data_IF_755452533472
#
_entry.id   IF_755452533472
#
_cell.length_a   1.000
_cell.length_b   1.000
_cell.length_c   1.000
_cell.angle_alpha   90.00
_cell.angle_beta   90.00
_cell.angle_gamma   90.00
#
_symmetry.space_group_name_H-M   'P 1'
#
loop_
_entity.id
_entity.type
_entity.pdbx_description
1 polymer ?
#
# COMPACT_ATOMS: atom_id res chain seq x y z
N UNK A 1 24.61 -47.65 -30.44
CA UNK A 1 25.87 -46.86 -29.98
C UNK A 1 25.06 -45.50 -30.69
N UNK A 2 25.30 -44.08 -29.45
CA UNK A 2 26.31 -44.05 -28.46
C UNK A 2 25.72 -43.31 -27.29
N UNK A 3 25.41 -43.33 -26.31
CA UNK A 3 25.02 -42.51 -25.35
C UNK A 3 25.88 -41.42 -24.98
N UNK A 4 25.71 -40.57 -25.31
CA UNK A 4 25.92 -39.17 -24.88
C UNK A 4 26.42 -38.63 -23.08
N UNK A 5 27.45 -39.00 -22.79
CA UNK A 5 27.39 -38.60 -21.22
C UNK A 5 27.75 -37.20 -21.01
N UNK A 6 27.08 -36.32 -20.42
CA UNK A 6 27.22 -34.88 -19.32
C UNK A 6 28.03 -35.53 -18.30
N UNK A 7 29.21 -34.44 -18.06
CA UNK A 7 29.92 -34.81 -16.67
C UNK A 7 29.14 -33.62 -16.04
N UNK A 8 29.23 -34.68 -14.64
CA UNK A 8 28.49 -34.05 -13.41
C UNK A 8 30.05 -33.19 -12.41
N UNK A 9 30.08 -31.93 -12.28
CA UNK A 9 30.52 -30.90 -11.88
C UNK A 9 30.56 -30.91 -10.03
N UNK A 10 31.11 -31.41 -9.48
CA UNK A 10 31.32 -31.90 -8.15
C UNK A 10 32.29 -30.79 -7.44
N UNK A 11 31.52 -29.60 -6.47
CA UNK A 11 32.76 -28.71 -5.66
C UNK A 11 31.95 -29.23 -4.04
N UNK A 12 33.05 -29.44 -3.33
CA UNK A 12 33.11 -29.64 -1.73
C UNK A 12 33.08 -28.42 -1.30
N UNK A 13 32.29 -27.36 -1.08
CA UNK A 13 32.74 -26.13 0.06
C UNK A 13 31.84 -26.18 0.57
N UNK A 14 31.59 -27.11 2.06
CA UNK A 14 30.80 -27.49 2.98
C UNK A 14 31.76 -26.28 3.92
N UNK A 15 30.77 -25.25 4.45
CA UNK A 15 31.43 -24.10 5.92
C UNK A 15 30.47 -24.69 6.86
N UNK A 16 30.24 -25.12 8.10
CA UNK A 16 29.54 -25.29 8.87
C UNK A 16 28.53 -23.89 9.25
N UNK A 17 27.31 -24.18 8.77
CA UNK A 17 26.29 -23.25 9.10
C UNK A 17 25.88 -23.18 10.50
N UNK A 18 26.49 -22.76 11.32
CA UNK A 18 25.47 -22.40 12.73
C UNK A 18 23.88 -22.67 12.99
N UNK A 19 23.73 -23.72 13.25
CA UNK A 19 22.11 -24.42 13.42
C UNK A 19 21.51 -22.89 14.72
N UNK A 20 20.49 -22.60 13.56
CA UNK A 20 19.37 -21.21 14.49
C UNK A 20 18.55 -22.65 15.80
N UNK A 21 18.99 -21.96 16.53
CA UNK A 21 17.93 -22.60 17.75
C UNK A 21 16.42 -22.61 17.62
N UNK A 22 16.27 -23.99 17.93
CA UNK A 22 14.49 -24.32 17.42
C UNK A 22 13.70 -22.90 17.50
N UNK A 23 12.98 -22.72 16.63
CA UNK A 23 11.98 -21.59 16.81
C UNK A 23 10.81 -21.95 17.03
N UNK A 24 10.25 -21.77 18.61
CA UNK A 24 8.92 -22.21 19.12
C UNK A 24 7.81 -21.49 18.11
N UNK A 25 6.75 -21.90 17.03
CA UNK A 25 5.65 -21.40 16.45
C UNK A 25 5.05 -20.82 17.67
N UNK A 26 5.18 -19.27 17.88
CA UNK A 26 4.11 -18.56 17.80
C UNK A 26 2.77 -18.54 17.68
N UNK A 27 1.75 -18.92 18.55
CA UNK A 27 0.36 -18.35 18.14
C UNK A 27 0.50 -17.56 17.28
N UNK A 28 -0.65 -17.58 16.03
CA UNK A 28 -1.23 -17.21 15.37
C UNK A 28 -1.93 -15.65 15.72
N UNK A 29 -1.67 -14.25 15.29
CA UNK A 29 -2.24 -13.38 15.70
C UNK A 29 -2.69 -13.00 14.88
N UNK A 30 -4.84 -12.60 15.24
CA UNK A 30 -5.64 -12.44 14.68
C UNK A 30 -6.02 -11.23 14.77
N UNK A 31 -5.61 -10.82 12.79
CA UNK A 31 -5.95 -9.39 12.86
C UNK A 31 -7.50 -9.24 12.97
N UNK A 32 -8.22 -8.52 13.94
CA UNK A 32 -9.74 -8.20 14.26
C UNK A 32 -10.11 -6.82 13.94
N UNK A 33 -10.51 -6.81 12.40
CA UNK A 33 -10.93 -6.01 11.76
C UNK A 33 -12.79 -5.66 11.90
N UNK A 34 -12.91 -4.92 13.25
CA UNK A 34 -13.77 -3.93 13.94
C UNK A 34 -14.59 -3.32 13.15
N UNK A 35 -15.31 -3.19 12.53
CA UNK A 35 -16.01 -1.87 12.22
C UNK A 35 -17.22 -1.32 12.77
N UNK A 36 -17.02 -0.76 14.35
CA UNK A 36 -18.07 -0.34 14.31
C UNK A 36 -19.02 0.56 13.86
N UNK A 37 -20.11 0.58 13.96
CA UNK A 37 -21.49 1.75 13.06
C UNK A 37 -21.56 2.53 14.48
N UNK A 38 -21.36 4.16 14.32
CA UNK A 38 -21.43 4.58 15.63
C UNK A 38 -22.84 4.92 15.90
N UNK A 39 -23.92 4.39 16.97
CA UNK A 39 -24.59 5.41 16.81
C UNK A 39 -25.58 6.05 17.21
N UNK A 40 -26.75 6.13 16.12
CA UNK A 40 -27.01 7.42 15.84
C UNK A 40 -27.93 7.71 17.14
N UNK A 41 -27.54 9.13 17.18
CA UNK A 41 -27.99 9.81 18.47
C UNK A 41 -29.33 10.22 18.03
N UNK A 42 -30.70 9.24 18.85
CA UNK A 42 -32.13 9.55 19.26
C UNK A 42 -32.32 11.27 19.61
N UNK A 43 -32.06 12.72 18.54
CA UNK A 43 -33.05 13.63 19.31
C UNK A 43 -32.53 14.75 18.17
N UNK A 44 -33.54 15.33 17.33
CA UNK A 44 -33.44 16.10 15.81
C UNK A 44 -33.25 17.40 16.64
N UNK A 45 -32.09 17.84 15.63
CA UNK A 45 -31.45 19.52 15.76
C UNK A 45 -32.32 20.50 15.73
N UNK A 46 -32.90 21.70 16.94
CA UNK A 46 -33.79 22.78 16.34
C UNK A 46 -32.63 23.51 15.51
N UNK A 47 -33.46 23.80 13.98
CA UNK A 47 -32.09 24.36 13.24
C UNK A 47 -31.90 26.19 13.75
N UNK A 48 -31.05 26.59 13.84
CA UNK A 48 -30.71 27.73 14.12
C UNK A 48 -30.39 28.32 12.81
N UNK A 49 -31.79 29.65 13.35
CA UNK A 49 -32.23 31.29 12.04
C UNK A 49 -30.60 31.42 11.32
N UNK A 50 -30.34 31.89 10.49
CA UNK A 50 -29.48 32.44 9.76
C UNK A 50 -28.98 33.76 10.02
N UNK A 51 -28.26 34.44 10.86
CA UNK A 51 -27.72 35.34 11.18
C UNK A 51 -26.18 35.86 9.83
N UNK A 52 -26.70 36.94 9.10
CA UNK A 52 -26.11 37.19 8.35
C UNK A 52 -24.42 37.43 8.48
N UNK A 53 -23.52 36.56 7.99
CA UNK A 53 -22.32 36.19 8.37
C UNK A 53 -21.69 36.91 6.96
N UNK A 54 -21.11 38.46 7.24
CA UNK A 54 -20.40 39.12 6.01
C UNK A 54 -18.75 38.50 5.43
N UNK A 55 -18.96 38.20 4.71
CA UNK A 55 -18.09 37.22 3.53
C UNK A 55 -16.91 37.47 3.67
N UNK A 56 -16.05 37.21 4.52
CA UNK A 56 -14.75 37.39 4.73
C UNK A 56 -13.92 36.94 3.05
N UNK A 57 -13.27 37.74 2.84
CA UNK A 57 -12.66 37.10 0.96
C UNK A 57 -11.97 36.02 1.68
N UNK A 58 -12.54 35.20 0.51
CA UNK A 58 -11.79 33.66 0.45
C UNK A 58 -10.64 33.64 -0.40
N UNK A 59 -9.48 34.17 -0.27
CA UNK A 59 -8.01 34.14 -0.99
C UNK A 59 -7.11 34.19 -0.04
N UNK A 60 -7.00 33.37 1.07
CA UNK A 60 -5.53 32.84 1.26
C UNK A 60 -5.24 32.26 0.18
N UNK A 61 -3.98 32.16 -0.68
CA UNK A 61 -3.46 31.56 -1.99
C UNK A 61 -2.93 30.51 -0.91
N UNK A 62 -3.32 29.47 -2.17
CA UNK A 62 -2.79 27.55 -2.30
C UNK A 62 -1.49 27.61 -2.25
N UNK A 63 -0.65 29.02 -2.92
CA UNK A 63 0.72 29.17 -2.90
C UNK A 63 1.74 28.95 -1.89
N UNK A 64 1.12 29.35 -0.51
CA UNK A 64 2.12 29.48 0.84
C UNK A 64 2.01 28.24 1.48
N UNK A 65 1.36 27.44 1.22
CA UNK A 65 1.58 25.88 1.50
C UNK A 65 2.75 24.84 1.15
N UNK A 66 3.04 25.62 -0.05
CA UNK A 66 4.49 24.55 -0.68
C UNK A 66 5.34 24.67 -0.47
N UNK A 67 5.64 25.23 0.67
CA UNK A 67 7.33 25.33 0.48
C UNK A 67 7.51 24.92 2.41
N UNK A 68 6.95 24.28 3.00
CA UNK A 68 6.97 23.27 3.76
C UNK A 68 7.94 22.50 3.02
N UNK A 69 9.29 22.82 4.07
CA UNK A 69 10.25 21.85 3.40
C UNK A 69 9.99 21.02 4.69
N UNK A 70 10.25 19.60 3.83
CA UNK A 70 9.32 18.24 4.66
C UNK A 70 10.47 17.79 5.86
N UNK A 71 11.19 18.66 6.52
CA UNK A 71 11.25 18.37 7.61
C UNK A 71 10.09 18.46 8.62
N UNK A 72 9.37 17.35 8.21
CA UNK A 72 7.96 16.73 9.65
C UNK A 72 8.99 16.67 10.83
N UNK A 73 8.63 17.92 11.68
CA UNK A 73 9.37 17.59 13.11
C UNK A 73 9.58 16.06 13.27
N UNK A 74 10.82 15.53 13.16
CA UNK A 74 10.38 14.48 13.52
C UNK A 74 10.69 14.22 15.62
N UNK A 75 8.97 13.81 16.31
CA UNK A 75 9.79 13.79 17.13
C UNK A 75 10.78 12.66 17.92
N UNK A 76 12.20 13.74 18.48
CA UNK A 76 12.86 12.99 19.75
C UNK A 76 12.38 12.22 20.63
N UNK A 77 12.17 11.19 20.78
CA UNK A 77 11.80 10.76 22.05
C UNK A 77 13.24 10.81 22.97
N UNK A 78 12.74 11.53 24.53
CA UNK A 78 13.54 11.25 25.10
C UNK A 78 13.92 10.14 25.85
N UNK A 79 12.54 9.72 26.01
CA UNK A 79 12.72 8.32 26.62
C UNK A 79 13.15 7.21 26.00
N UNK A 80 13.70 6.23 27.02
CA UNK A 80 13.83 4.98 26.09
C UNK A 80 13.14 4.05 25.29
N UNK A 81 12.96 3.99 24.24
CA UNK A 81 12.13 2.82 23.80
C UNK A 81 12.10 1.67 24.76
N UNK A 82 11.18 1.01 24.91
CA UNK A 82 11.27 -0.55 25.60
C UNK A 82 12.45 -1.49 24.55
N UNK A 83 12.52 -2.91 24.66
CA UNK A 83 13.36 -3.76 23.82
C UNK A 83 12.53 -4.57 23.31
N UNK A 84 11.04 -4.58 23.92
CA UNK A 84 9.82 -5.61 23.23
C UNK A 84 8.74 -4.59 23.11
N UNK A 85 9.30 -3.32 22.17
CA UNK A 85 7.80 -1.94 21.18
C UNK A 85 6.52 -3.05 20.98
N UNK A 86 5.69 -2.37 20.94
CA UNK A 86 4.58 -2.93 20.73
C UNK A 86 3.85 -1.39 19.36
N UNK A 87 3.81 -1.31 18.22
CA UNK A 87 4.18 -0.23 17.27
C UNK A 87 2.90 -0.31 16.72
N UNK A 88 2.45 0.63 17.03
CA UNK A 88 0.82 1.46 16.40
C UNK A 88 1.09 1.73 14.78
N UNK A 89 0.57 1.72 14.01
CA UNK A 89 0.85 2.23 12.42
C UNK A 89 -0.87 2.92 12.22
N UNK A 90 -0.58 4.03 11.73
CA UNK A 90 -1.71 4.88 11.34
C UNK A 90 -1.62 4.58 9.54
N UNK A 91 -2.98 4.28 9.26
CA UNK A 91 -3.01 4.08 7.81
C UNK A 91 -2.72 2.94 7.32
N UNK A 92 -3.76 1.58 6.74
CA UNK A 92 -3.43 0.85 5.98
C UNK A 92 -3.58 1.07 4.61
N UNK A 93 -2.68 1.81 4.22
CA UNK A 93 -2.35 1.71 2.39
C UNK A 93 -1.25 0.92 2.19
N UNK A 94 -0.46 0.84 1.54
CA UNK A 94 0.64 0.51 0.94
C UNK A 94 1.94 0.48 1.61
N UNK A 95 2.43 2.25 2.00
CA UNK A 95 3.36 2.26 3.34
C UNK A 95 2.90 1.94 4.21
N UNK A 96 2.32 1.74 4.80
CA UNK A 96 1.27 1.13 5.99
C UNK A 96 1.38 -0.22 6.55
N UNK A 97 1.21 -0.60 5.17
CA UNK A 97 1.26 -2.48 5.05
C UNK A 97 3.06 -3.07 5.04
N UNK A 98 3.74 -2.25 4.16
CA UNK A 98 5.11 -2.71 4.04
C UNK A 98 5.84 -2.22 4.91
N UNK A 99 5.17 -1.28 6.39
CA UNK A 99 5.96 -0.73 7.33
C UNK A 99 5.68 -1.70 8.54
N UNK A 100 4.33 -2.88 8.41
CA UNK A 100 4.09 -3.65 9.40
C UNK A 100 5.30 -4.87 9.18
N UNK A 101 4.62 -4.87 7.51
CA UNK A 101 5.57 -6.60 7.56
C UNK A 101 6.89 -5.94 7.70
N UNK A 102 7.58 -5.06 7.73
CA UNK A 102 8.68 -4.82 7.78
C UNK A 102 9.32 -4.97 9.13
N UNK A 103 8.62 -4.44 10.11
CA UNK A 103 8.73 -4.65 11.48
C UNK A 103 8.57 -6.31 11.89
N UNK A 104 7.51 -6.52 11.22
CA UNK A 104 7.35 -8.05 11.55
C UNK A 104 8.75 -9.08 11.39
N UNK A 105 9.26 -8.88 10.15
CA UNK A 105 10.34 -9.23 9.80
C UNK A 105 11.81 -9.14 10.68
N UNK A 106 11.81 -8.09 11.88
CA UNK A 106 12.55 -7.79 12.49
C UNK A 106 11.99 -8.54 14.13
N UNK A 107 10.91 -8.93 14.11
CA UNK A 107 10.35 -9.72 15.14
C UNK A 107 9.58 -8.50 16.00
N UNK A 108 9.43 -7.45 15.74
CA UNK A 108 8.75 -5.83 16.43
C UNK A 108 7.11 -6.14 16.42
N UNK A 109 6.51 -6.43 16.98
CA UNK A 109 4.94 -6.44 17.22
C UNK A 109 4.05 -4.94 16.42
N UNK A 110 3.51 -4.88 15.78
CA UNK A 110 2.77 -3.87 15.23
C UNK A 110 0.79 -3.97 15.12
N UNK A 111 0.49 -2.85 14.82
CA UNK A 111 -0.98 -2.96 15.12
C UNK A 111 -1.36 -1.80 13.87
N UNK A 112 -2.27 -2.40 12.75
CA UNK A 112 -2.07 -1.04 11.56
C UNK A 112 -3.96 -1.03 11.93
N UNK A 113 -4.01 0.56 12.15
CA UNK A 113 -5.83 1.10 12.34
C UNK A 113 -5.42 1.84 10.93
N UNK A 114 -6.71 1.45 10.33
CA UNK A 114 -7.36 2.04 8.98
C UNK A 114 -8.81 2.59 9.32
N UNK A 115 -8.80 3.75 8.64
CA UNK A 115 -10.44 4.39 8.58
C UNK A 115 -11.15 3.77 7.27
N UNK A 116 -10.48 3.22 6.66
CA UNK A 116 -11.14 3.00 5.38
C UNK A 116 -12.61 1.41 5.11
N UNK A 117 -13.64 1.85 4.94
CA UNK A 117 -14.42 1.33 5.22
C UNK A 117 -14.62 -0.12 4.46
N UNK A 118 -13.62 -0.10 3.10
CA UNK A 118 -13.72 -0.83 2.24
C UNK A 118 -12.87 -1.87 2.21
N UNK A 119 -11.95 -1.93 3.42
CA UNK A 119 -10.93 -2.67 3.52
C UNK A 119 -9.12 -1.78 3.51
N UNK A 120 -8.26 -2.47 3.21
CA UNK A 120 -6.89 -2.09 3.44
C UNK A 120 -6.62 -1.38 1.55
N UNK A 121 -5.39 -1.06 1.42
CA UNK A 121 -5.16 -0.17 0.87
C UNK A 121 -4.78 1.37 0.66
N UNK A 122 -6.11 1.76 0.87
CA UNK A 122 -6.26 3.29 0.84
C UNK A 122 -6.24 3.46 -0.79
N UNK A 123 -5.38 4.30 -0.87
CA UNK A 123 -5.41 4.59 -2.48
C UNK A 123 -5.03 3.76 -3.77
N UNK A 124 -5.10 2.44 -3.39
CA UNK A 124 -4.74 1.23 -4.16
C UNK A 124 -6.00 0.90 -4.15
N UNK A 125 -6.66 1.13 -2.99
CA UNK A 125 -8.43 0.48 -3.17
C UNK A 125 -9.54 0.92 -4.30
N UNK A 126 -10.05 -0.55 -4.57
CA UNK A 126 -11.11 -0.58 -5.91
C UNK A 126 -11.96 -0.69 -5.41
N UNK A 127 -13.01 0.11 -6.39
CA UNK A 127 -14.49 0.45 -6.55
C UNK A 127 -15.32 -0.87 -7.27
N UNK A 128 -16.06 -1.76 -6.45
CA UNK A 128 -17.13 -2.28 -7.03
C UNK A 128 -18.59 -2.09 -7.07
N UNK A 129 -19.28 -1.51 -7.88
CA UNK A 129 -20.37 -1.55 -8.10
C UNK A 129 -20.93 -2.63 -8.44
N UNK A 130 -22.43 -2.55 -7.89
CA UNK A 130 -22.99 -3.96 -7.89
C UNK A 130 -24.57 -3.20 -8.40
N UNK A 131 -25.65 -4.06 -9.00
CA UNK A 131 -25.43 -5.74 -9.61
C UNK A 131 -24.77 -5.50 -10.92
N UNK A 132 -23.72 -4.59 -11.63
CA UNK A 132 -23.32 -4.63 -12.97
C UNK A 132 -22.08 -5.22 -12.98
N UNK A 133 -21.59 -5.73 -11.76
CA UNK A 133 -19.91 -5.46 -11.46
C UNK A 133 -18.93 -4.70 -11.80
N UNK A 134 -19.26 -3.38 -11.91
CA UNK A 134 -18.51 -2.51 -12.63
C UNK A 134 -17.40 -2.34 -11.52
N UNK A 135 -15.90 -2.79 -11.86
CA UNK A 135 -14.38 -2.43 -11.49
C UNK A 135 -14.14 -0.98 -11.56
N UNK A 136 -13.65 -0.21 -10.75
CA UNK A 136 -12.70 0.43 -11.16
C UNK A 136 -11.96 1.51 -10.07
N UNK A 137 -10.24 1.62 -10.60
CA UNK A 137 -10.02 2.24 -9.43
C UNK A 137 -9.39 3.63 -9.47
N UNK A 138 -10.29 4.22 -8.63
CA UNK A 138 -10.72 6.11 -8.70
C UNK A 138 -8.84 6.44 -8.47
N UNK A 139 -8.58 5.87 -8.03
CA UNK A 139 -7.20 6.72 -7.05
C UNK A 139 -6.08 6.51 -7.92
N UNK A 140 -5.10 5.57 -7.50
CA UNK A 140 -3.96 4.72 -8.12
C UNK A 140 -4.67 3.88 -9.56
N UNK A 141 -4.59 4.60 -10.86
CA UNK A 141 -4.83 3.83 -12.58
C UNK A 141 -4.03 2.99 -12.76
N UNK A 142 -2.62 3.25 -12.65
CA UNK A 142 -2.04 2.19 -12.66
C UNK A 142 -0.14 2.75 -11.91
N UNK A 143 0.80 2.58 -11.76
CA UNK A 143 2.00 2.18 -11.11
C UNK A 143 3.25 2.05 -12.07
N UNK A 144 4.62 2.55 -12.08
CA UNK A 144 5.61 2.74 -12.57
C UNK A 144 6.54 1.71 -11.55
N UNK A 145 7.97 1.20 -12.18
CA UNK A 145 8.67 0.84 -11.53
C UNK A 145 10.05 0.98 -11.71
N UNK A 146 11.10 1.60 -10.78
CA UNK A 146 12.19 2.51 -10.75
C UNK A 146 12.73 1.81 -9.59
N UNK A 147 12.26 1.50 -8.22
CA UNK A 147 13.35 0.74 -7.01
C UNK A 147 13.21 -0.90 -7.53
N UNK A 148 14.57 -1.18 -7.25
CA UNK A 148 15.00 -2.68 -7.38
C UNK A 148 13.85 -3.57 -6.20
N UNK A 149 13.96 -2.74 -5.14
CA UNK A 149 13.18 -3.92 -4.11
C UNK A 149 11.44 -3.91 -4.53
N UNK A 150 11.02 -2.79 -5.00
CA UNK A 150 9.94 -2.79 -5.68
C UNK A 150 10.05 -3.72 -6.79
N UNK A 151 10.81 -3.59 -7.47
CA UNK A 151 10.57 -4.71 -8.72
C UNK A 151 10.45 -5.97 -7.98
N UNK A 152 10.91 -6.62 -7.58
CA UNK A 152 10.90 -8.27 -6.72
C UNK A 152 9.30 -7.96 -6.35
N UNK A 153 9.22 -7.28 -5.96
CA UNK A 153 7.73 -7.87 -5.26
C UNK A 153 6.65 -7.20 -6.65
N UNK A 154 7.22 -6.46 -7.60
CA UNK A 154 5.91 -6.62 -8.28
C UNK A 154 6.31 -7.75 -9.13
N UNK A 155 7.55 -8.18 -9.56
CA UNK A 155 7.77 -9.39 -9.97
C UNK A 155 7.12 -10.79 -9.56
N UNK A 156 7.26 -11.02 -8.37
CA UNK A 156 5.96 -11.80 -7.18
C UNK A 156 4.65 -11.30 -7.95
N UNK A 157 4.08 -10.10 -7.86
CA UNK A 157 2.81 -10.43 -8.16
C UNK A 157 2.44 -10.94 -9.76
N UNK A 158 3.66 -10.18 -10.66
CA UNK A 158 3.14 -10.66 -12.04
C UNK A 158 3.38 -12.50 -12.10
N UNK A 159 4.15 -13.25 -11.44
CA UNK A 159 3.86 -14.37 -11.30
C UNK A 159 2.71 -15.41 -10.65
N UNK A 160 2.49 -14.29 -10.00
CA UNK A 160 0.84 -14.93 -9.22
C UNK A 160 -0.49 -14.13 -10.13
N UNK A 161 -0.40 -13.60 -11.56
CA UNK A 161 -1.08 -13.13 -12.08
C UNK A 161 -1.89 -11.73 -11.31
N UNK A 162 -1.17 -11.02 -9.92
CA UNK A 162 -2.14 -9.67 -9.60
C UNK A 162 -2.00 -8.64 -9.95
N UNK A 163 -1.12 -8.74 -10.82
CA UNK A 163 -0.73 -7.49 -12.02
C UNK A 163 -0.28 -7.80 -13.58
N UNK A 164 -0.70 -6.87 -14.69
CA UNK A 164 0.11 -7.15 -15.90
C UNK A 164 0.51 -5.82 -16.38
N UNK A 165 0.67 -5.59 -16.94
CA UNK A 165 1.47 -4.20 -17.95
C UNK A 165 0.53 -3.95 -18.97
N UNK A 166 0.23 -2.80 -18.53
CA UNK A 166 -0.82 -1.73 -18.65
C UNK A 166 0.17 -1.57 -20.53
N UNK A 167 -0.90 -1.61 -21.80
CA UNK A 167 -0.97 -1.42 -22.81
C UNK A 167 -1.66 -0.22 -23.40
N UNK A 168 -2.52 0.46 -22.87
CA UNK A 168 -3.37 1.33 -23.21
C UNK A 168 -2.48 2.48 -23.01
N UNK A 169 -3.07 4.08 -23.99
CA UNK A 169 -2.23 5.16 -24.11
C UNK A 169 -2.83 5.73 -23.13
N UNK A 170 -1.47 6.37 -22.89
CA UNK A 170 -1.64 7.28 -21.38
C UNK A 170 -0.80 9.06 -22.49
N UNK A 171 -1.68 10.19 -22.29
CA UNK A 171 -1.22 11.04 -23.20
C UNK A 171 -1.64 12.83 -22.33
N UNK A 172 -0.88 13.61 -22.42
CA UNK A 172 -1.66 15.05 -22.32
C UNK A 172 -2.66 15.31 -22.91
N UNK A 173 -3.62 16.37 -22.87
CA UNK A 173 -4.05 16.95 -23.73
C UNK A 173 -3.58 18.75 -23.90
N UNK A 174 -3.01 18.63 -25.04
CA UNK A 174 -2.62 20.08 -25.08
C UNK A 174 -3.82 21.30 -25.38
N UNK A 175 -3.13 22.23 -25.43
CA UNK A 175 -4.14 23.48 -25.74
C UNK A 175 -4.81 23.34 -27.31
N UNK A 176 -5.88 23.65 -27.47
CA UNK A 176 -6.20 23.62 -28.85
C UNK A 176 -6.62 21.34 -28.60
N UNK A 177 -6.88 21.20 -27.79
CA UNK A 177 -7.56 19.96 -27.90
C UNK A 177 -7.10 18.69 -27.99
N UNK A 178 -5.61 18.92 -28.79
CA UNK A 178 -4.68 18.10 -29.54
C UNK A 178 -4.30 16.44 -28.50
N UNK A 179 -4.01 15.63 -28.59
CA UNK A 179 -3.59 14.57 -27.59
C UNK A 179 -2.29 13.98 -27.91
N UNK A 180 -1.17 13.86 -27.12
CA UNK A 180 -0.08 13.87 -27.38
C UNK A 180 0.41 12.50 -26.40
N UNK A 181 0.75 11.43 -26.69
CA UNK A 181 1.16 10.72 -26.03
C UNK A 181 2.12 10.75 -25.37
N UNK A 182 2.17 9.88 -23.90
CA UNK A 182 3.63 9.77 -23.06
C UNK A 182 3.81 9.10 -23.50
N UNK A 183 5.45 8.79 -23.61
CA UNK A 183 6.68 7.44 -23.54
C UNK A 183 5.99 6.29 -23.14
N UNK A 184 6.14 5.02 -23.71
CA UNK A 184 5.69 4.12 -23.59
C UNK A 184 6.60 3.33 -22.43
N UNK A 185 8.01 3.91 -21.96
CA UNK A 185 8.71 3.71 -21.13
C UNK A 185 8.56 4.48 -19.92
N UNK A 186 9.03 4.16 -18.56
CA UNK A 186 9.22 2.88 -17.81
C UNK A 186 7.61 2.05 -18.24
N UNK A 187 7.70 1.02 -18.15
CA UNK A 187 6.35 0.28 -17.99
C UNK A 187 5.45 0.89 -17.58
N UNK A 188 4.05 0.79 -17.48
CA UNK A 188 3.43 0.96 -16.60
C UNK A 188 2.55 -0.33 -16.09
N UNK A 189 1.93 -0.65 -14.93
CA UNK A 189 1.82 -2.25 -14.73
C UNK A 189 -0.48 -1.17 -13.94
N UNK A 190 -0.91 -2.24 -14.13
CA UNK A 190 -2.17 -2.19 -13.24
C UNK A 190 -2.62 -3.88 -12.57
N UNK A 191 -3.14 -3.32 -11.50
CA UNK A 191 -3.75 -4.74 -10.84
C UNK A 191 -4.79 -5.49 -11.66
N UNK A 192 -4.58 -6.59 -11.57
CA UNK A 192 -6.02 -7.31 -11.70
C UNK A 192 -6.79 -7.81 -11.46
N UNK A 193 -8.10 -7.39 -11.87
CA UNK A 193 -9.41 -7.01 -11.01
C UNK A 193 -9.40 -5.70 -9.90
N UNK A 194 -8.47 -4.65 -10.78
CA UNK A 194 -8.66 -3.40 -9.75
C UNK A 194 -7.06 -4.27 -8.88
N UNK A 195 -7.02 -2.74 -7.65
CA UNK A 195 -5.37 -2.51 -7.69
C UNK A 195 -5.62 -2.95 -5.85
N UNK A 196 -6.77 -3.23 -5.71
CA UNK A 196 -7.09 -3.35 -4.03
C UNK A 196 -6.23 -4.73 -3.87
N UNK A 197 -6.46 -5.93 -4.70
CA UNK A 197 -5.67 -7.25 -4.66
C UNK A 197 -4.58 -7.14 -4.10
N UNK A 198 -3.55 -6.01 -4.10
CA UNK A 198 -2.18 -5.96 -4.38
C UNK A 198 -2.34 -5.50 -2.84
N UNK A 199 -2.83 -4.64 -2.36
CA UNK A 199 -2.89 -4.48 -0.48
C UNK A 199 -3.19 -6.04 -0.04
N UNK A 200 -4.17 -6.79 -0.21
CA UNK A 200 -4.75 -7.96 0.30
C UNK A 200 -3.35 -9.38 0.46
N UNK A 201 -2.34 -9.25 -0.94
CA UNK A 201 -1.34 -10.33 -0.70
C UNK A 201 -0.54 -9.65 0.28
N UNK A 202 -0.45 -8.81 0.36
CA UNK A 202 0.53 -8.46 1.57
C UNK A 202 0.28 -8.99 2.87
N UNK A 203 -0.96 -9.02 3.41
CA UNK A 203 -1.57 -9.73 4.59
C UNK A 203 -1.89 -11.41 4.23
N UNK A 204 -1.78 -11.99 3.38
CA UNK A 204 -1.82 -13.58 3.04
C UNK A 204 -0.27 -14.09 2.77
N UNK A 205 0.50 -13.92 2.55
CA UNK A 205 1.33 -14.69 2.65
C UNK A 205 2.43 -14.63 3.70
N UNK A 206 2.09 -14.15 4.30
CA UNK A 206 2.99 -13.52 5.69
C UNK A 206 2.39 -14.35 7.01
N UNK A 207 1.40 -15.10 6.99
CA UNK A 207 0.49 -16.10 7.77
C UNK A 207 0.57 -17.12 7.54
#
# INVERSE_FOLDING_TARGET
>A
MALSTLPIFSSPFLFPLKTPKPFKPQKPLTITCSSQEPKRPSKAPQRPTPRNRKRRPYGTSRRSILKKTFTQEQVKFTASVSDDPHVGIIGGGMAGLVCALSLEKRGVRSTVFDTGMHGLGGRIGTRVIDPQQLIFDHAAQFFTVSDSRFAELVDYWLKRGLVQQWQGLVGAIKLGGHFVPLPPSPPRFIGIKGMRPLADSLLSEWL
#
